data_IF_420542787595
#
_entry.id   IF_420542787595
#
_cell.length_a   1.000
_cell.length_b   1.000
_cell.length_c   1.000
_cell.angle_alpha   90.00
_cell.angle_beta   90.00
_cell.angle_gamma   90.00
#
_symmetry.space_group_name_H-M   'P 1'
#
loop_
_entity.id
_entity.type
_entity.pdbx_description
1 polymer ?
#
# COMPACT_ATOMS: atom_id res chain seq x y z
N UNK A 1 42.76 -16.07 -41.65
CA UNK A 1 41.76 -14.61 -40.95
C UNK A 1 40.75 -14.85 -40.93
N UNK A 2 40.50 -15.90 -39.83
CA UNK A 2 39.35 -15.84 -38.86
C UNK A 2 39.22 -16.05 -37.99
N UNK A 3 40.03 -15.41 -37.27
CA UNK A 3 39.86 -14.96 -35.52
C UNK A 3 39.76 -13.43 -35.22
N UNK A 4 39.90 -12.98 -36.47
CA UNK A 4 40.28 -11.08 -36.13
C UNK A 4 38.49 -10.36 -36.53
N UNK A 5 37.39 -11.45 -36.38
CA UNK A 5 35.88 -10.76 -36.35
C UNK A 5 35.39 -11.28 -35.65
N UNK A 6 36.09 -12.15 -34.47
CA UNK A 6 35.73 -12.41 -33.27
C UNK A 6 35.57 -11.65 -32.04
N UNK A 7 36.30 -10.70 -31.92
CA UNK A 7 36.97 -9.51 -31.30
C UNK A 7 35.64 -8.38 -31.39
N UNK A 8 34.46 -7.91 -32.68
CA UNK A 8 34.16 -6.90 -32.85
C UNK A 8 32.54 -7.68 -31.84
N UNK A 9 32.41 -8.52 -31.34
CA UNK A 9 31.21 -8.69 -30.67
C UNK A 9 31.37 -8.99 -28.97
N UNK A 10 32.65 -8.04 -28.51
CA UNK A 10 32.89 -7.46 -27.01
C UNK A 10 32.75 -6.75 -26.34
N UNK A 11 32.10 -5.56 -27.17
CA UNK A 11 31.89 -4.51 -26.45
C UNK A 11 30.18 -3.95 -26.54
N UNK A 12 29.56 -4.54 -26.37
CA UNK A 12 28.45 -3.78 -25.39
C UNK A 12 28.70 -3.73 -23.87
N UNK A 13 29.01 -2.47 -23.74
CA UNK A 13 29.12 -1.82 -22.58
C UNK A 13 27.66 -1.93 -21.84
N UNK A 14 27.32 -3.20 -20.73
CA UNK A 14 26.59 -2.86 -20.43
C UNK A 14 26.34 -1.85 -19.52
N UNK A 15 25.91 -0.59 -20.04
CA UNK A 15 25.08 0.76 -19.29
C UNK A 15 24.55 -0.04 -18.64
N UNK A 16 24.87 -0.49 -17.51
CA UNK A 16 23.70 -0.45 -16.74
C UNK A 16 23.08 1.15 -16.23
N UNK A 17 21.83 1.08 -16.77
CA UNK A 17 21.38 2.42 -16.33
C UNK A 17 20.22 1.90 -15.15
N UNK A 18 21.51 2.06 -14.19
CA UNK A 18 20.93 2.20 -12.70
C UNK A 18 19.92 3.52 -12.42
N UNK A 19 19.12 3.46 -12.81
CA UNK A 19 18.27 4.36 -12.17
C UNK A 19 18.19 4.55 -11.02
N UNK A 20 18.92 5.66 -10.60
CA UNK A 20 19.39 5.67 -9.02
C UNK A 20 18.16 6.21 -8.59
N UNK A 21 18.38 6.03 -7.03
CA UNK A 21 17.38 7.06 -6.19
C UNK A 21 17.05 8.34 -6.24
N UNK A 22 17.56 9.02 -7.24
CA UNK A 22 17.72 10.17 -7.42
C UNK A 22 16.82 10.28 -8.53
N UNK A 23 16.71 9.65 -9.79
CA UNK A 23 16.20 9.79 -10.48
C UNK A 23 14.33 9.63 -10.24
N UNK A 24 14.31 8.73 -9.14
CA UNK A 24 12.81 8.72 -8.95
C UNK A 24 12.14 10.10 -7.90
N UNK A 25 13.06 10.49 -7.13
CA UNK A 25 13.15 11.93 -6.61
C UNK A 25 12.70 13.01 -7.63
N UNK A 26 13.59 12.92 -8.50
CA UNK A 26 13.69 14.06 -9.63
C UNK A 26 12.25 13.52 -10.81
N UNK A 27 11.48 12.47 -10.81
CA UNK A 27 10.28 12.19 -11.00
C UNK A 27 9.32 12.94 -10.81
N UNK A 28 9.31 12.33 -9.41
CA UNK A 28 8.44 12.81 -8.41
C UNK A 28 8.05 14.44 -7.90
N UNK A 29 9.08 14.85 -8.24
CA UNK A 29 9.56 16.64 -8.74
C UNK A 29 8.91 17.11 -9.99
N UNK A 30 8.95 16.15 -11.02
CA UNK A 30 8.78 16.81 -12.30
C UNK A 30 7.41 16.64 -12.61
N UNK A 31 6.52 15.55 -12.12
CA UNK A 31 5.32 15.19 -12.42
C UNK A 31 4.50 15.73 -11.16
N UNK A 32 4.72 16.15 -9.80
CA UNK A 32 3.85 16.17 -8.84
C UNK A 32 4.44 18.07 -7.92
N UNK A 33 5.05 18.56 -8.72
CA UNK A 33 5.97 19.52 -8.56
C UNK A 33 5.84 20.42 -6.70
N UNK A 34 4.37 20.55 -6.59
CA UNK A 34 3.81 21.05 -5.41
C UNK A 34 3.34 19.99 -4.66
N UNK A 35 3.56 18.82 -4.65
CA UNK A 35 3.51 17.63 -3.85
C UNK A 35 4.03 17.66 -2.99
N UNK A 36 4.48 17.57 -1.48
CA UNK A 36 5.55 16.99 -0.64
C UNK A 36 5.45 15.39 -0.72
N UNK A 37 6.20 14.74 -0.83
CA UNK A 37 7.22 13.47 -0.78
C UNK A 37 6.94 12.88 0.65
N UNK A 38 5.48 12.06 1.21
CA UNK A 38 5.68 11.32 2.18
C UNK A 38 6.85 10.49 2.71
N UNK A 39 6.59 10.72 4.36
CA UNK A 39 7.67 9.86 4.98
C UNK A 39 7.74 8.37 4.49
N UNK A 40 6.93 7.80 4.25
CA UNK A 40 6.25 6.24 3.86
C UNK A 40 7.18 6.20 2.30
N UNK A 41 7.09 7.58 1.37
CA UNK A 41 7.57 7.07 0.41
C UNK A 41 9.25 7.25 0.56
N UNK A 42 9.68 8.13 0.53
CA UNK A 42 10.76 8.57 0.99
C UNK A 42 12.14 7.58 1.87
N UNK A 43 11.22 6.73 2.53
CA UNK A 43 11.78 5.62 3.08
C UNK A 43 12.44 4.65 1.96
N UNK A 44 10.96 4.07 1.67
CA UNK A 44 11.10 3.31 0.19
C UNK A 44 12.46 3.66 -0.84
N UNK A 45 12.86 5.01 -0.77
CA UNK A 45 13.54 5.14 -1.90
C UNK A 45 14.74 5.90 -0.83
N UNK A 46 15.20 5.83 0.16
CA UNK A 46 16.32 6.26 0.88
C UNK A 46 17.14 4.30 1.85
N UNK A 47 16.10 3.90 2.10
CA UNK A 47 16.44 2.79 3.06
C UNK A 47 15.99 1.36 2.35
N UNK A 48 15.26 1.48 1.52
CA UNK A 48 14.74 0.46 0.46
C UNK A 48 15.58 -0.56 0.03
N UNK A 49 15.80 -1.71 0.12
CA UNK A 49 16.47 -2.49 -0.24
C UNK A 49 16.63 -2.85 -1.47
N UNK A 50 17.14 -2.98 -2.78
CA UNK A 50 16.87 -4.03 -3.82
C UNK A 50 16.18 -5.34 -3.54
N UNK A 51 16.08 -6.11 -4.52
CA UNK A 51 15.67 -7.54 -4.27
C UNK A 51 17.29 -8.45 -4.30
N UNK A 52 17.59 -8.92 -3.61
CA UNK A 52 18.87 -9.91 -3.70
C UNK A 52 18.82 -11.47 -3.89
N UNK A 53 19.51 -11.99 -5.06
CA UNK A 53 18.86 -13.74 -5.35
C UNK A 53 19.21 -14.24 -4.06
N UNK A 54 18.51 -15.54 -3.36
CA UNK A 54 18.59 -16.40 -2.62
C UNK A 54 18.33 -15.51 -1.08
N UNK A 55 18.82 -14.44 -1.02
CA UNK A 55 18.47 -13.56 -0.11
C UNK A 55 17.26 -12.90 0.65
N UNK A 56 16.40 -13.30 0.32
CA UNK A 56 14.84 -12.96 0.87
C UNK A 56 13.95 -13.41 1.51
N UNK A 57 13.41 -12.70 2.27
CA UNK A 57 12.40 -13.36 3.79
C UNK A 57 11.56 -12.14 3.89
N UNK A 58 10.16 -12.71 3.03
CA UNK A 58 8.98 -12.23 3.48
C UNK A 58 8.49 -11.93 5.11
N UNK A 59 8.23 -11.29 5.84
CA UNK A 59 7.91 -11.48 7.05
C UNK A 59 6.21 -11.39 6.25
N UNK A 60 5.63 -12.39 7.08
CA UNK A 60 4.13 -12.27 7.31
C UNK A 60 3.60 -11.35 8.08
N UNK A 61 3.47 -10.35 7.66
CA UNK A 61 2.56 -9.16 8.11
C UNK A 61 1.72 -9.85 9.20
N UNK A 62 1.88 -9.78 10.22
CA UNK A 62 0.71 -9.76 11.65
C UNK A 62 -0.42 -8.62 11.80
N UNK A 63 -0.42 -7.88 10.12
CA UNK A 63 -1.30 -7.32 9.78
C UNK A 63 -2.56 -7.81 9.65
N UNK A 64 -3.73 -8.41 10.26
CA UNK A 64 -5.03 -8.33 10.74
C UNK A 64 -5.64 -7.89 9.35
N UNK A 65 -5.34 -7.29 8.04
CA UNK A 65 -5.84 -7.60 6.84
C UNK A 65 -4.66 -7.07 5.74
N UNK A 66 -3.78 -8.25 5.61
CA UNK A 66 -2.70 -8.33 4.49
C UNK A 66 -4.24 -9.34 3.46
N UNK A 67 -5.48 -8.41 3.32
CA UNK A 67 -5.72 -8.80 1.76
C UNK A 67 -5.48 -9.76 0.91
N UNK A 68 -6.29 -11.00 1.09
CA UNK A 68 -6.50 -12.19 0.55
C UNK A 68 -7.47 -11.69 -0.42
N UNK A 69 -7.95 -10.93 -0.79
CA UNK A 69 -8.69 -10.43 -1.84
C UNK A 69 -9.69 -9.10 -2.10
N UNK A 70 -9.36 -8.46 -0.95
CA UNK A 70 -10.44 -7.60 0.38
C UNK A 70 -11.35 -8.40 1.11
N UNK A 71 -10.22 -8.65 1.91
CA UNK A 71 -10.98 -10.53 3.02
C UNK A 71 -11.58 -11.38 2.31
N UNK A 72 -10.59 -12.47 1.93
CA UNK A 72 -11.08 -13.66 1.74
C UNK A 72 -11.95 -14.13 2.44
N UNK A 73 -12.50 -15.37 2.35
CA UNK A 73 -13.36 -16.12 3.61
C UNK A 73 -12.76 -16.86 4.47
N UNK A 74 -11.73 -16.10 5.72
CA UNK A 74 -10.66 -17.36 6.45
C UNK A 74 -12.23 -18.30 7.30
N UNK A 75 -11.38 -19.27 7.77
CA UNK A 75 -11.94 -20.01 8.86
C UNK A 75 -11.96 -19.06 10.15
N UNK A 76 -12.82 -19.39 11.31
CA UNK A 76 -12.17 -18.63 12.64
C UNK A 76 -11.28 -19.07 13.14
N UNK A 77 -10.75 -19.83 12.99
CA UNK A 77 -9.04 -20.01 13.43
C UNK A 77 -7.92 -19.55 12.70
N UNK A 78 -8.32 -18.63 11.48
CA UNK A 78 -7.24 -17.81 10.47
C UNK A 78 -7.43 -16.64 10.90
N UNK A 79 -8.09 -16.36 11.59
CA UNK A 79 -8.37 -14.77 12.24
C UNK A 79 -7.64 -14.54 13.76
N UNK A 80 -6.29 -14.35 13.78
CA UNK A 80 -5.64 -14.01 14.69
C UNK A 80 -5.57 -12.53 14.21
N UNK A 81 -6.94 -11.18 14.45
CA UNK A 81 -6.87 -10.54 15.22
C UNK A 81 -6.92 -10.49 16.41
N UNK A 82 -6.04 -9.96 17.05
CA UNK A 82 -5.99 -9.28 18.45
C UNK A 82 -7.39 -8.40 18.29
N UNK A 83 -8.83 -8.96 19.06
CA UNK A 83 -9.75 -8.47 19.08
C UNK A 83 -9.63 -7.41 20.05
N UNK A 84 -8.44 -6.61 20.44
CA UNK A 84 -8.65 -5.24 20.82
C UNK A 84 -8.20 -4.04 19.87
N UNK A 85 -7.40 -4.65 18.38
CA UNK A 85 -7.26 -3.64 17.58
C UNK A 85 -8.46 -3.12 16.66
N UNK A 86 -9.25 -1.79 16.84
CA UNK A 86 -10.08 -1.38 15.66
C UNK A 86 -9.47 -0.93 14.33
N UNK A 87 -9.35 -2.06 13.29
CA UNK A 87 -9.04 -1.55 12.23
C UNK A 87 -10.34 -1.41 11.27
N UNK A 88 -11.36 -1.43 11.51
CA UNK A 88 -12.19 -0.86 10.97
C UNK A 88 -13.30 -0.34 12.16
N UNK A 89 -14.20 0.80 11.93
CA UNK A 89 -15.01 1.23 12.95
C UNK A 89 -16.14 2.18 11.97
N UNK A 90 -17.15 2.30 12.52
CA UNK A 90 -18.45 3.48 12.03
C UNK A 90 -18.14 4.91 11.93
N UNK A 91 -18.58 5.63 10.86
CA UNK A 91 -18.42 6.89 10.46
C UNK A 91 -18.51 7.79 12.27
N UNK A 92 -19.56 7.67 12.40
CA UNK A 92 -20.14 8.17 13.73
C UNK A 92 -19.17 8.05 14.59
N UNK A 93 -18.15 7.10 15.22
CA UNK A 93 -17.03 7.17 16.07
C UNK A 93 -16.00 8.44 15.85
N UNK A 94 -15.49 8.42 14.59
CA UNK A 94 -14.78 9.73 13.70
C UNK A 94 -15.04 11.07 14.56
N UNK A 95 -15.56 11.23 15.77
CA UNK A 95 -15.38 12.44 16.10
C UNK A 95 -14.67 13.02 17.04
N UNK A 96 -14.34 14.23 17.36
CA UNK A 96 -13.71 14.75 18.89
C UNK A 96 -14.27 14.63 19.79
N UNK A 97 -13.28 14.55 20.36
CA UNK A 97 -13.86 13.74 21.84
C UNK A 97 -14.22 12.00 22.39
N UNK A 98 -14.09 11.21 20.67
CA UNK A 98 -14.36 9.93 21.02
C UNK A 98 -12.53 9.70 21.38
N UNK A 99 -12.49 8.34 21.46
CA UNK A 99 -11.30 7.25 21.70
C UNK A 99 -11.27 5.93 21.04
N UNK A 100 -10.36 5.43 20.55
CA UNK A 100 -10.39 4.02 19.92
C UNK A 100 -8.99 3.54 20.06
N UNK A 101 -9.01 2.12 20.75
CA UNK A 101 -7.96 1.31 20.64
C UNK A 101 -7.41 1.14 19.25
N UNK A 102 -6.54 1.48 19.40
CA UNK A 102 -5.53 1.25 18.15
C UNK A 102 -3.93 0.60 18.02
N UNK A 103 -3.26 0.33 17.29
CA UNK A 103 -1.87 0.10 17.37
C UNK A 103 -1.14 0.52 15.86
N UNK A 104 -0.06 1.63 16.30
CA UNK A 104 1.11 2.34 14.95
C UNK A 104 1.82 1.57 15.25
N UNK A 105 1.98 0.27 14.05
CA UNK A 105 3.18 -0.81 14.03
C UNK A 105 3.95 0.56 13.31
N UNK A 106 5.14 0.53 14.09
CA UNK A 106 6.61 0.50 12.54
C UNK A 106 5.78 -0.39 11.58
N UNK A 107 6.41 0.31 9.95
CA UNK A 107 6.10 -0.78 8.76
C UNK A 107 6.68 -1.35 8.67
N UNK A 108 8.12 -1.30 9.30
CA UNK A 108 9.28 -2.39 8.66
C UNK A 108 10.86 -1.38 8.90
N UNK A 109 11.33 -2.33 9.75
CA UNK A 109 12.90 -1.42 9.96
C UNK A 109 14.08 -1.98 8.90
N UNK A 110 13.54 -2.50 7.76
CA UNK A 110 14.19 -2.86 6.60
C UNK A 110 13.39 -2.75 5.13
N UNK A 111 12.39 -1.27 4.57
CA UNK A 111 11.45 -1.69 3.88
C UNK A 111 12.30 -2.21 2.26
N UNK A 112 11.54 -3.01 1.19
CA UNK A 112 11.61 -2.85 0.39
C UNK A 112 11.55 -1.95 -0.54
N UNK A 113 12.60 -1.44 -1.16
CA UNK A 113 12.84 -0.50 -2.55
C UNK A 113 11.78 -0.38 -3.29
N UNK A 114 11.71 0.76 -4.11
CA UNK A 114 10.81 1.21 -5.17
C UNK A 114 11.84 0.76 -6.00
N UNK A 115 11.52 -0.15 -7.22
CA UNK A 115 12.59 -0.31 -8.88
C UNK A 115 11.90 0.67 -9.61
N UNK A 116 12.69 1.15 -10.02
CA UNK A 116 12.73 2.14 -10.89
C UNK A 116 11.49 1.30 -12.22
N UNK A 117 10.66 2.17 -13.02
CA UNK A 117 9.95 1.26 -13.68
C UNK A 117 10.79 0.71 -15.27
N UNK A 118 11.80 0.71 -15.90
CA UNK A 118 12.61 0.12 -16.25
C UNK A 118 13.33 -1.39 -16.06
N UNK A 119 13.43 -1.60 -14.69
CA UNK A 119 13.81 -2.44 -14.09
C UNK A 119 12.74 -3.42 -14.00
N UNK A 120 11.52 -2.40 -12.95
CA UNK A 120 10.50 -3.43 -12.58
C UNK A 120 9.63 -3.60 -13.75
N UNK A 121 9.66 -3.25 -14.60
CA UNK A 121 8.56 -4.02 -16.18
C UNK A 121 9.54 -5.09 -16.67
N UNK A 122 11.28 -5.57 -16.50
CA UNK A 122 12.04 -6.57 -16.53
C UNK A 122 11.56 -7.71 -15.68
N UNK A 123 10.75 -7.62 -15.02
CA UNK A 123 10.32 -8.34 -13.97
C UNK A 123 8.86 -9.24 -14.30
N UNK A 124 8.29 -9.96 -14.90
CA UNK A 124 7.06 -10.17 -15.02
C UNK A 124 6.14 -10.03 -13.68
N UNK A 125 5.04 -9.95 -14.07
CA UNK A 125 4.02 -9.67 -12.88
C UNK A 125 2.40 -10.33 -12.96
N UNK A 126 2.90 -11.45 -13.45
CA UNK A 126 1.32 -11.97 -13.31
C UNK A 126 1.30 -13.78 -13.08
N UNK A 127 0.23 -14.13 -12.74
CA UNK A 127 0.05 -15.61 -12.23
C UNK A 127 0.59 -16.86 -13.44
N UNK A 128 0.46 -16.45 -14.83
CA UNK A 128 1.27 -17.33 -15.45
C UNK A 128 2.72 -17.16 -15.27
N UNK A 129 3.54 -16.24 -14.98
CA UNK A 129 4.85 -15.86 -14.93
C UNK A 129 5.73 -16.03 -13.51
N UNK A 130 4.81 -16.42 -12.70
CA UNK A 130 5.67 -17.12 -11.16
C UNK A 130 6.27 -18.00 -10.91
N UNK A 131 6.32 -19.34 -12.02
CA UNK A 131 7.75 -20.29 -12.43
C UNK A 131 9.00 -19.53 -12.53
N UNK A 132 8.87 -18.25 -13.44
CA UNK A 132 9.97 -17.35 -13.88
C UNK A 132 10.57 -16.35 -13.10
N UNK A 133 9.47 -16.40 -12.12
CA UNK A 133 9.96 -14.90 -11.01
C UNK A 133 10.57 -15.81 -9.90
N UNK A 134 10.37 -16.97 -9.55
CA UNK A 134 10.78 -17.77 -8.30
C UNK A 134 12.00 -18.56 -8.97
N UNK A 135 12.17 -18.84 -10.18
CA UNK A 135 13.70 -19.14 -10.31
C UNK A 135 14.73 -17.69 -10.91
N UNK A 136 13.87 -16.63 -11.15
CA UNK A 136 14.85 -15.84 -11.29
C UNK A 136 15.83 -14.97 -9.64
N UNK A 137 14.90 -14.92 -8.95
CA UNK A 137 14.96 -14.85 -7.42
C UNK A 137 15.62 -15.98 -6.80
N UNK A 138 15.68 -17.15 -7.54
CA UNK A 138 16.19 -18.29 -6.88
C UNK A 138 15.36 -19.15 -5.42
N UNK A 139 14.47 -18.98 -5.75
CA UNK A 139 12.95 -19.24 -4.56
C UNK A 139 12.36 -20.51 -4.68
N UNK A 140 12.71 -20.98 -3.31
CA UNK A 140 11.67 -22.45 -3.43
C UNK A 140 10.47 -22.34 -3.72
N UNK A 141 9.85 -22.99 -4.83
CA UNK A 141 8.31 -22.98 -4.96
C UNK A 141 7.04 -23.08 -4.01
N UNK A 142 7.75 -24.22 -2.87
CA UNK A 142 7.02 -24.66 -1.64
C UNK A 142 7.28 -23.51 -0.35
N UNK A 143 8.19 -22.79 -0.59
CA UNK A 143 8.33 -21.43 0.77
C UNK A 143 7.31 -20.99 0.78
N UNK A 144 7.32 -19.83 2.40
CA UNK A 144 6.34 -19.09 2.32
C UNK A 144 6.36 -18.03 1.76
N UNK A 145 7.62 -17.55 0.87
CA UNK A 145 7.29 -16.59 0.22
C UNK A 145 7.08 -16.96 -1.38
N UNK A 146 7.49 -18.19 -1.52
CA UNK A 146 6.39 -18.35 -3.06
C UNK A 146 5.15 -18.15 -2.86
N UNK A 147 4.68 -18.20 -1.79
CA UNK A 147 2.97 -18.52 -1.41
C UNK A 147 2.63 -17.25 -1.49
N UNK A 148 3.39 -15.96 -0.99
CA UNK A 148 3.37 -14.72 -0.47
C UNK A 148 3.41 -14.21 -2.12
N UNK A 149 3.91 -14.30 -3.04
CA UNK A 149 3.95 -13.84 -4.37
C UNK A 149 3.03 -14.08 -4.99
N UNK A 150 2.19 -15.41 -4.83
CA UNK A 150 1.79 -15.94 -5.97
C UNK A 150 0.33 -15.40 -5.12
N UNK A 151 0.04 -14.81 -3.67
CA UNK A 151 -1.13 -14.39 -3.49
C UNK A 151 -1.38 -12.81 -4.14
N UNK A 152 -0.22 -12.13 -3.43
CA UNK A 152 -0.39 -11.24 -3.71
C UNK A 152 -0.16 -11.11 -5.50
N UNK A 153 0.00 -11.73 -6.41
CA UNK A 153 -0.03 -11.66 -8.32
C UNK A 153 -1.95 -11.67 -7.94
N UNK A 154 -2.13 -13.08 -7.55
CA UNK A 154 -3.35 -13.15 -7.77
C UNK A 154 -4.60 -12.46 -6.86
N UNK A 155 -4.32 -11.17 -6.37
CA UNK A 155 -5.21 -10.62 -5.82
C UNK A 155 -5.10 -9.51 -6.65
N UNK A 156 -4.00 -8.71 -7.10
CA UNK A 156 -3.34 -7.91 -8.56
C UNK A 156 -4.26 -7.76 -9.48
N UNK A 157 -4.32 -9.64 -10.05
CA UNK A 157 -5.35 -10.04 -10.97
C UNK A 157 -6.53 -10.06 -10.73
N UNK A 158 -7.18 -9.94 -9.77
CA UNK A 158 -8.68 -9.62 -9.72
C UNK A 158 -9.27 -9.09 -10.45
N UNK A 159 -10.87 -8.91 -10.99
CA UNK A 159 -11.21 -7.67 -11.89
C UNK A 159 -11.52 -6.44 -10.75
N UNK A 160 -11.73 -5.36 -11.49
CA UNK A 160 -12.30 -4.33 -10.42
C UNK A 160 -14.00 -4.24 -10.12
N UNK A 161 -14.06 -4.19 -9.09
CA UNK A 161 -15.69 -4.11 -8.82
C UNK A 161 -16.13 -2.96 -9.52
N UNK A 162 -17.57 -2.87 -8.99
CA UNK A 162 -18.93 -1.91 -9.91
C UNK A 162 -18.72 -0.68 -9.50
N UNK A 163 -17.64 0.32 -10.06
CA UNK A 163 -17.45 1.63 -9.47
C UNK A 163 -15.99 2.02 -9.07
N UNK A 164 -15.12 0.85 -9.06
CA UNK A 164 -13.68 0.76 -8.97
C UNK A 164 -13.12 0.64 -9.46
N UNK A 165 -12.10 1.57 -9.82
CA UNK A 165 -10.87 1.67 -11.14
C UNK A 165 -9.60 1.06 -10.23
N UNK A 166 -9.01 0.18 -10.41
CA UNK A 166 -7.49 -0.15 -9.49
C UNK A 166 -6.29 -0.45 -10.37
N UNK A 167 -5.68 -0.81 -9.88
CA UNK A 167 -4.18 -0.97 -10.80
C UNK A 167 -3.36 -1.35 -9.73
N UNK A 168 -2.16 -2.19 -9.95
CA UNK A 168 -1.27 -2.61 -9.34
C UNK A 168 -0.05 -2.09 -9.78
N UNK A 169 0.89 -0.90 -8.82
CA UNK A 169 1.69 -0.63 -9.34
C UNK A 169 2.89 -1.22 -8.90
N UNK A 170 3.78 -1.41 -10.00
CA UNK A 170 4.77 -2.28 -9.79
C UNK A 170 6.51 -1.19 -9.50
N UNK A 171 5.95 0.35 -9.89
CA UNK A 171 7.28 1.26 -9.19
C UNK A 171 6.03 2.51 -9.00
N UNK A 172 7.48 3.49 -8.51
CA UNK A 172 6.82 4.18 -7.86
C UNK A 172 6.42 5.14 -9.30
N UNK A 173 6.84 5.39 -9.94
CA UNK A 173 6.14 6.12 -11.35
C UNK A 173 5.22 5.78 -11.47
N UNK A 174 4.78 4.55 -11.84
CA UNK A 174 3.74 4.03 -12.12
C UNK A 174 2.49 4.04 -10.81
N UNK A 175 2.83 3.94 -9.92
CA UNK A 175 1.97 4.89 -9.03
C UNK A 175 1.43 6.00 -9.29
N UNK A 176 2.20 6.98 -9.10
CA UNK A 176 1.95 8.68 -9.70
C UNK A 176 1.37 8.78 -11.25
N UNK A 177 1.57 7.99 -12.11
CA UNK A 177 0.79 7.97 -13.28
C UNK A 177 -0.49 7.46 -12.84
N UNK A 178 -0.87 6.54 -12.38
CA UNK A 178 -2.22 5.97 -12.16
C UNK A 178 -2.81 7.40 -11.18
N UNK A 179 -2.46 7.25 -9.89
CA UNK A 179 -2.81 9.16 -9.29
C UNK A 179 -3.25 9.73 -9.97
N UNK A 180 -2.46 10.28 -10.66
CA UNK A 180 -2.76 11.55 -11.74
C UNK A 180 -3.51 10.97 -13.02
N UNK A 181 -3.41 10.25 -13.30
CA UNK A 181 -4.64 9.97 -14.29
C UNK A 181 -6.25 10.36 -13.52
N UNK A 182 -6.21 9.71 -12.62
CA UNK A 182 -7.54 10.36 -11.66
C UNK A 182 -7.79 11.00 -11.16
N UNK A 183 -6.91 11.84 -10.18
CA UNK A 183 -6.93 13.30 -9.85
C UNK A 183 -6.07 14.39 -10.58
N UNK A 184 -5.58 14.31 -11.28
CA UNK A 184 -4.86 15.56 -11.70
C UNK A 184 -3.53 15.48 -11.00
N UNK A 185 -2.74 16.45 -11.18
CA UNK A 185 -1.41 16.46 -11.06
C UNK A 185 -1.06 17.37 -9.46
N UNK A 186 -2.32 18.28 -9.24
CA UNK A 186 -2.68 19.11 -7.80
C UNK A 186 -3.60 18.04 -7.02
N UNK A 187 -2.20 17.39 -6.47
CA UNK A 187 -2.89 16.59 -5.24
C UNK A 187 -2.03 16.79 -4.02
N UNK A 188 -2.61 15.97 -2.96
CA UNK A 188 -1.99 15.81 -1.30
C UNK A 188 -1.46 14.24 -1.49
N UNK A 189 -0.22 13.87 -1.64
CA UNK A 189 0.01 12.45 -0.87
C UNK A 189 0.29 12.66 0.66
N UNK A 190 -0.38 11.16 1.52
CA UNK A 190 -0.76 11.51 2.81
C UNK A 190 -0.58 9.94 3.17
N UNK A 191 0.40 9.60 4.17
CA UNK A 191 0.39 8.89 5.06
C UNK A 191 0.89 8.99 6.78
N UNK A 192 0.47 8.03 7.59
CA UNK A 192 0.30 7.60 8.57
C UNK A 192 1.85 8.61 8.96
N UNK A 193 1.50 9.52 10.41
CA UNK A 193 2.96 10.08 11.46
C UNK A 193 2.89 9.73 12.25
N UNK A 194 3.37 8.64 13.31
CA UNK A 194 3.70 8.62 14.36
C UNK A 194 4.79 9.33 15.14
N UNK A 195 4.89 9.76 16.10
CA UNK A 195 5.92 10.36 16.50
C UNK A 195 6.70 9.42 17.50
N UNK A 196 6.34 8.27 17.89
CA UNK A 196 6.58 7.24 18.76
C UNK A 196 5.75 6.14 18.10
N UNK A 197 6.14 4.70 17.44
CA UNK A 197 5.50 3.25 17.43
C UNK A 197 5.61 2.84 18.87
N UNK A 198 4.30 2.45 19.35
CA UNK A 198 3.72 1.62 20.22
C UNK A 198 3.79 -0.24 19.75
N UNK A 199 4.59 -0.66 20.12
CA UNK A 199 4.12 -2.24 20.00
C UNK A 199 3.52 -3.03 20.41
N UNK A 200 2.57 -2.06 21.60
CA UNK A 200 1.49 -2.37 22.15
C UNK A 200 -0.06 -1.68 22.06
N UNK A 201 -1.24 -2.72 22.01
CA UNK A 201 -2.36 -1.85 21.84
C UNK A 201 -2.42 -1.08 22.58
N UNK A 202 -2.67 0.47 22.22
CA UNK A 202 -3.43 1.18 23.50
C UNK A 202 -4.46 2.47 22.90
N UNK A 203 -4.71 2.84 23.90
CA UNK A 203 -6.18 4.29 23.58
C UNK A 203 -5.29 5.64 22.92
N UNK A 204 -6.45 6.21 22.08
CA UNK A 204 -5.38 7.06 21.33
C UNK A 204 -7.52 8.02 21.34
N UNK A 205 -7.07 8.53 22.40
CA UNK A 205 -8.34 10.07 22.09
C UNK A 205 -8.10 10.98 20.37
N UNK A 206 -9.44 11.55 19.82
CA UNK A 206 -9.30 11.78 18.96
C UNK A 206 -9.75 13.53 18.99
N UNK A 207 -8.29 14.25 18.90
CA UNK A 207 -8.41 15.68 19.08
C UNK A 207 -8.85 16.44 18.03
N UNK A 208 -9.01 16.02 16.77
CA UNK A 208 -9.52 16.75 15.45
C UNK A 208 -9.80 15.80 14.30
N UNK A 209 -10.75 16.09 13.51
CA UNK A 209 -11.34 15.61 12.47
C UNK A 209 -11.11 16.70 11.47
N UNK A 210 -10.56 16.63 10.20
CA UNK A 210 -10.33 17.56 9.01
C UNK A 210 -11.09 16.36 7.63
N UNK A 211 -12.15 16.86 7.04
CA UNK A 211 -12.32 16.34 5.67
C UNK A 211 -11.32 16.41 4.65
N UNK A 212 -10.75 15.51 3.82
CA UNK A 212 -9.78 16.06 2.58
C UNK A 212 -9.70 16.21 1.48
N UNK A 213 -10.98 15.60 1.28
CA UNK A 213 -11.62 15.34 -0.11
C UNK A 213 -12.78 16.40 0.05
N UNK A 214 -13.31 17.16 -1.24
CA UNK A 214 -14.65 17.66 -1.49
C UNK A 214 -15.78 16.38 -1.77
N UNK A 215 -17.00 16.36 -1.95
CA UNK A 215 -18.20 15.03 -1.98
C UNK A 215 -17.90 14.71 -3.47
N UNK A 216 -17.70 15.55 -4.37
CA UNK A 216 -17.24 15.61 -5.76
C UNK A 216 -16.34 14.89 -6.55
N UNK A 217 -15.19 14.72 -5.15
CA UNK A 217 -14.10 14.60 -5.54
C UNK A 217 -13.72 13.03 -5.18
N UNK A 218 -13.21 12.49 -6.17
CA UNK A 218 -12.68 11.23 -6.04
C UNK A 218 -11.00 10.76 -4.81
N UNK A 219 -10.90 9.48 -4.14
CA UNK A 219 -9.60 9.82 -3.46
C UNK A 219 -9.13 8.58 -4.11
N UNK A 220 -7.78 8.43 -3.77
CA UNK A 220 -6.65 7.12 -4.58
C UNK A 220 -6.38 6.27 -3.42
N UNK A 221 -6.21 5.43 -2.82
CA UNK A 221 -5.75 5.05 -1.82
C UNK A 221 -4.82 3.81 -2.16
N UNK A 222 -3.50 3.90 -2.20
CA UNK A 222 -2.31 2.97 -2.39
C UNK A 222 -2.02 2.14 -0.75
N UNK A 223 -2.33 0.95 -1.24
CA UNK A 223 -2.07 -0.24 -0.79
C UNK A 223 -0.50 -0.70 -0.74
N UNK A 224 0.00 -0.73 0.36
CA UNK A 224 1.34 -2.03 -0.08
C UNK A 224 1.72 -3.34 0.04
N UNK A 225 1.96 -3.99 -0.69
CA UNK A 225 1.98 -5.21 -1.11
C UNK A 225 2.99 -6.04 -0.58
N UNK A 226 2.70 -6.97 0.15
CA UNK A 226 3.79 -8.40 0.63
C UNK A 226 4.45 -9.01 -1.05
N UNK A 227 5.21 -7.91 -1.13
CA UNK A 227 6.15 -8.28 -2.58
C UNK A 227 7.89 -8.03 -2.17
N UNK A 228 8.59 -9.12 -2.96
CA UNK A 228 9.93 -8.79 -2.99
C UNK A 228 10.73 -7.17 -3.25
N UNK A 229 9.91 -6.44 -3.85
CA UNK A 229 10.15 -5.17 -4.03
C UNK A 229 9.15 -4.18 -3.44
N UNK A 230 8.59 -2.36 -3.59
CA UNK A 230 7.90 -2.25 -3.55
C UNK A 230 6.70 -2.09 -4.59
N UNK A 231 5.37 -3.01 -4.50
CA UNK A 231 4.60 -2.95 -5.23
C UNK A 231 3.46 -2.54 -4.27
N UNK A 232 2.59 -1.20 -4.79
CA UNK A 232 1.10 -0.87 -4.21
C UNK A 232 0.05 -1.26 -5.61
N UNK A 233 -0.70 -1.80 -4.49
CA UNK A 233 -2.26 -2.08 -4.62
C UNK A 233 -2.92 -0.31 -5.23
N UNK A 234 -3.33 0.10 -5.73
CA UNK A 234 -3.59 1.47 -6.08
C UNK A 234 -5.03 0.88 -6.84
N UNK A 235 -6.32 1.98 -5.40
CA UNK A 235 -7.12 2.19 -6.33
C UNK A 235 -8.20 3.21 -6.02
N UNK A 236 -9.12 3.46 -6.88
CA UNK A 236 -10.49 4.88 -6.44
C UNK A 236 -11.65 3.71 -6.56
N UNK A 237 -12.60 4.41 -5.14
CA UNK A 237 -13.85 3.45 -5.37
C UNK A 237 -14.66 5.05 -5.25
N UNK A 238 -15.61 5.03 -6.07
CA UNK A 238 -17.27 6.55 -5.96
C UNK A 238 -17.62 6.31 -4.18
N UNK A 239 -18.25 7.55 -3.96
CA UNK A 239 -18.62 7.52 -2.73
C UNK A 239 -17.51 7.44 -1.40
N UNK A 240 -16.60 7.58 -1.95
CA UNK A 240 -15.16 7.29 -0.67
C UNK A 240 -14.70 8.58 0.08
N UNK A 241 -14.44 8.90 1.17
CA UNK A 241 -14.03 10.25 2.33
C UNK A 241 -12.83 10.08 2.70
N UNK A 242 -11.62 10.13 2.67
CA UNK A 242 -10.82 10.54 3.59
C UNK A 242 -10.52 12.12 4.48
N UNK A 243 -9.84 11.64 5.51
CA UNK A 243 -10.18 12.64 7.04
C UNK A 243 -9.01 12.33 7.62
N UNK A 244 -8.44 13.40 7.59
CA UNK A 244 -6.96 13.97 8.45
C UNK A 244 -7.62 13.82 9.93
N UNK A 245 -6.74 12.99 10.65
CA UNK A 245 -7.20 12.94 12.16
C UNK A 245 -5.94 12.94 12.90
N UNK A 246 -5.89 13.62 13.72
CA UNK A 246 -5.14 13.86 14.96
C UNK A 246 -5.62 13.26 16.51
N UNK A 247 -4.82 12.22 16.57
CA UNK A 247 -4.68 11.39 17.96
C UNK A 247 -3.62 12.01 19.03
N UNK A 248 -3.93 11.68 20.17
CA UNK A 248 -3.34 11.72 21.60
C UNK A 248 -3.43 10.13 22.34
N UNK A 249 -2.11 9.44 22.19
CA UNK A 249 -2.09 8.35 22.39
C UNK A 249 -2.09 8.00 24.66
N UNK A 250 -2.40 7.51 25.16
CA UNK A 250 -2.67 7.36 26.52
C UNK A 250 -1.16 7.63 27.25
N UNK A 251 -0.27 7.18 26.71
CA UNK A 251 1.08 7.76 26.84
C UNK A 251 1.59 8.96 26.14
N UNK A 252 0.93 9.99 25.92
CA UNK A 252 1.49 11.53 25.51
C UNK A 252 1.38 11.08 23.69
N UNK A 253 1.84 9.54 22.82
CA UNK A 253 1.90 9.71 21.50
C UNK A 253 1.10 10.78 20.58
N UNK A 254 1.82 11.78 20.14
CA UNK A 254 1.09 12.29 19.15
C UNK A 254 1.16 11.49 17.62
N UNK A 255 -0.10 10.94 16.93
CA UNK A 255 -0.75 10.81 15.90
C UNK A 255 -1.29 11.36 14.81
N UNK A 256 -1.12 11.80 13.34
CA UNK A 256 -1.39 12.29 12.47
C UNK A 256 -1.43 11.15 11.40
N UNK A 257 -3.28 10.77 11.60
CA UNK A 257 -3.54 9.37 10.47
C UNK A 257 -4.33 9.80 9.94
N UNK A 258 -4.71 9.27 8.77
CA UNK A 258 -5.72 9.86 7.49
C UNK A 258 -6.50 8.20 7.72
N UNK A 259 -7.81 8.43 7.22
CA UNK A 259 -8.78 7.06 7.99
C UNK A 259 -9.57 7.55 6.24
N UNK A 260 -10.22 6.20 5.79
CA UNK A 260 -10.76 6.22 4.32
C UNK A 260 -12.27 5.70 5.05
N UNK A 261 -13.59 6.55 4.86
CA UNK A 261 -14.54 5.89 4.78
C UNK A 261 -15.46 5.91 3.61
N UNK A 262 -16.12 4.43 3.51
CA UNK A 262 -16.66 4.31 2.14
C UNK A 262 -18.35 4.31 2.32
N UNK A 263 -18.53 5.28 2.05
CA UNK A 263 -20.66 5.43 2.09
C UNK A 263 -21.06 4.81 1.81
N UNK A 264 -20.76 4.09 0.51
CA UNK A 264 -21.17 2.59 -0.24
C UNK A 264 -20.98 1.57 -0.22
N UNK A 265 -21.19 0.73 0.94
CA UNK A 265 -20.57 -0.54 1.08
C UNK A 265 -21.14 -1.84 0.40
N UNK A 266 -22.56 -1.55 -0.59
CA UNK A 266 -23.42 -2.59 -0.91
C UNK A 266 -22.63 -3.55 -1.58
N UNK A 267 -21.54 -3.35 -2.60
CA UNK A 267 -21.10 -4.06 -3.22
C UNK A 267 -19.81 -5.07 -2.66
N UNK A 268 -19.55 -4.66 -1.66
CA UNK A 268 -18.73 -5.38 -0.88
C UNK A 268 -18.79 -6.85 -0.62
N UNK A 269 -18.21 -7.99 -0.55
CA UNK A 269 -18.51 -8.95 0.16
C UNK A 269 -19.40 -9.40 0.84
N UNK A 270 -20.37 -9.86 1.30
CA UNK A 270 -21.34 -9.91 2.25
C UNK A 270 -20.26 -10.96 3.59
N UNK A 271 -19.46 -11.34 3.29
CA UNK A 271 -18.31 -11.67 4.27
C UNK A 271 -17.37 -11.13 4.51
N UNK A 272 -17.07 -9.92 4.10
CA UNK A 272 -15.75 -9.17 4.06
C UNK A 272 -16.07 -8.90 5.77
N UNK A 273 -14.44 -9.01 6.28
CA UNK A 273 -14.02 -8.77 7.78
C UNK A 273 -14.92 -7.61 8.13
N UNK A 274 -14.93 -6.21 7.92
CA UNK A 274 -15.59 -5.13 8.23
C UNK A 274 -17.03 -5.62 8.77
N UNK A 275 -17.79 -6.54 8.14
CA UNK A 275 -19.08 -6.57 8.50
C UNK A 275 -19.15 -7.28 9.67
N UNK A 276 -18.26 -8.39 9.64
CA UNK A 276 -18.44 -9.33 10.94
C UNK A 276 -17.73 -8.90 12.40
N UNK A 277 -16.77 -8.03 12.26
CA UNK A 277 -16.06 -7.09 13.24
C UNK A 277 -17.22 -5.84 13.76
N UNK A 278 -18.27 -5.54 12.56
CA UNK A 278 -19.08 -4.51 13.14
C UNK A 278 -20.30 -4.84 13.15
N UNK A 279 -20.70 -6.04 13.16
CA UNK A 279 -22.01 -6.97 13.14
C UNK A 279 -22.95 -5.59 12.41
N UNK A 280 -22.68 -5.43 11.06
CA UNK A 280 -23.37 -4.56 10.24
C UNK A 280 -23.23 -5.60 8.71
N UNK A 281 -24.47 -4.80 7.96
CA UNK A 281 -24.76 -5.71 6.68
C UNK A 281 -24.12 -4.94 5.15
N UNK A 282 -23.77 -5.25 4.27
CA UNK A 282 -23.65 -4.38 3.29
C UNK A 282 -24.41 -3.18 2.95
N UNK A 283 -24.07 -2.33 2.34
CA UNK A 283 -24.84 -1.08 2.13
C UNK A 283 -25.58 -0.33 3.11
N UNK A 284 -25.63 -0.84 4.59
CA UNK A 284 -26.27 -0.45 5.48
C UNK A 284 -25.90 1.12 5.93
N UNK A 285 -24.25 1.03 6.23
CA UNK A 285 -23.95 2.18 7.21
C UNK A 285 -22.46 2.48 6.21
N UNK A 286 -22.00 3.64 6.36
CA UNK A 286 -20.62 4.20 6.45
C UNK A 286 -19.20 2.73 7.09
N UNK A 287 -18.58 2.38 6.22
CA UNK A 287 -17.45 1.33 7.30
C UNK A 287 -16.26 2.66 6.88
N UNK A 288 -15.33 2.78 8.17
CA UNK A 288 -14.22 3.30 8.02
C UNK A 288 -13.35 2.86 8.52
N UNK A 289 -11.70 2.91 7.98
CA UNK A 289 -10.62 2.38 8.39
C UNK A 289 -9.38 3.39 8.48
N UNK A 290 -8.44 3.07 9.31
CA UNK A 290 -7.17 3.96 9.65
C UNK A 290 -6.22 3.08 8.36
N UNK A 291 -5.48 3.79 7.55
CA UNK A 291 -4.29 3.00 6.94
C UNK A 291 -3.40 2.84 7.31
N UNK A 292 -2.07 1.74 7.32
CA UNK A 292 -1.27 1.59 7.78
C UNK A 292 -0.17 2.73 7.89
N UNK A 293 1.19 2.52 8.01
CA UNK A 293 1.94 4.01 7.87
C UNK A 293 2.76 4.15 6.92
N UNK A 294 3.05 2.67 6.00
CA UNK A 294 3.73 2.66 4.19
C UNK A 294 2.52 2.40 3.48
N UNK A 295 1.20 2.96 4.00
CA UNK A 295 0.29 3.18 3.09
C UNK A 295 -0.09 4.65 2.35
N UNK A 296 -0.62 4.76 1.48
CA UNK A 296 -0.41 6.55 0.84
C UNK A 296 -1.89 6.61 0.39
N UNK A 297 -2.88 7.54 0.75
CA UNK A 297 -3.69 8.66 0.52
C UNK A 297 -3.22 9.46 -0.26
N UNK A 298 -4.17 9.64 -1.14
CA UNK A 298 -3.95 11.14 -2.46
C UNK A 298 -5.67 11.36 -2.47
N UNK A 299 -5.25 13.05 -2.64
CA UNK A 299 -6.77 13.63 -2.43
C UNK A 299 -6.20 14.89 -4.09
N UNK A 300 -7.39 15.25 -4.25
CA UNK A 300 -6.91 16.58 -4.88
C UNK A 300 -6.76 17.47 -3.95
N UNK A 301 -5.54 18.78 -4.26
CA UNK A 301 -6.10 20.05 -3.63
C UNK A 301 -7.31 20.74 -3.85
N UNK A 302 -6.96 21.54 -3.01
CA UNK A 302 -8.16 22.56 -2.98
C UNK A 302 -7.51 24.31 -2.68
#
# INVERSE_FOLDING_TARGET
MEFLKLLYFLSFLFLGVGANHADLEAYWKSELPNTPMPKAVRDLLKDGKWPERGNFRLKTYDDSCSFKHYCGNPTEDELHIDPKVKVFFLKMDLNRGSSMNMKFVESVKSPTAFLPRQVANSIPFSSKSVPEILNKYSLNPQSQDARIIKETIAECEVPAMKGEDKYCATSLESMVDFTTSKLGKDVLAISNEAQKTDPEVQKYGIVSVSKLNNNDKEIVSCHRQNYFYAVFYCHTTQNTDAYMVNLVGADGAKVKAVAVCHRDTSAWNPRHLAFQLLKVKPGTVPICHFLPEDHIVWVPKH
#
